data_IF_271452337067
#
_entry.id   IF_271452337067
#
_cell.length_a   1.000
_cell.length_b   1.000
_cell.length_c   1.000
_cell.angle_alpha   90.00
_cell.angle_beta   90.00
_cell.angle_gamma   90.00
#
_symmetry.space_group_name_H-M   'P 1'
#
loop_
_entity.id
_entity.type
_entity.pdbx_description
1 polymer ?
#
# COMPACT_ATOMS: atom_id res chain seq x y z
N UNK A 1 36.16 19.06 11.80
CA UNK A 1 35.19 18.21 12.58
C UNK A 1 34.20 18.16 11.50
N UNK A 2 33.99 17.81 10.15
CA UNK A 2 33.18 17.50 9.19
C UNK A 2 31.98 16.78 9.52
N UNK A 3 30.78 17.81 9.85
CA UNK A 3 29.40 17.00 9.90
C UNK A 3 29.36 15.93 9.24
N UNK A 4 29.14 14.99 9.36
CA UNK A 4 28.66 13.59 8.18
C UNK A 4 27.34 14.62 8.44
N UNK A 5 27.16 14.99 7.11
CA UNK A 5 25.63 15.00 6.47
C UNK A 5 24.99 13.53 6.08
N UNK A 6 24.53 12.84 6.96
CA UNK A 6 23.32 11.93 7.26
C UNK A 6 22.83 12.45 5.93
N UNK A 7 22.57 10.91 5.17
CA UNK A 7 21.87 11.04 3.90
C UNK A 7 20.13 10.99 4.74
N UNK A 8 19.34 11.83 3.48
CA UNK A 8 17.94 11.83 4.33
C UNK A 8 17.35 10.37 4.09
N UNK A 9 16.51 9.45 5.23
CA UNK A 9 15.97 8.45 5.27
C UNK A 9 14.80 8.90 3.93
N UNK A 10 14.97 7.59 3.04
CA UNK A 10 14.77 7.34 1.90
C UNK A 10 13.66 6.12 2.01
N UNK A 11 12.03 6.80 2.27
CA UNK A 11 10.68 5.90 1.93
C UNK A 11 10.82 5.44 0.28
N UNK A 12 10.87 4.38 0.09
CA UNK A 12 10.27 3.79 -1.32
C UNK A 12 8.76 3.01 -1.00
N UNK A 13 8.01 3.99 -1.54
CA UNK A 13 6.33 3.55 -1.68
C UNK A 13 5.79 2.77 -3.11
N UNK A 14 5.31 1.62 -2.86
CA UNK A 14 4.80 1.21 -4.18
C UNK A 14 3.31 0.69 -3.29
N UNK A 15 2.67 1.34 -5.13
CA UNK A 15 1.26 0.69 -4.79
C UNK A 15 0.66 -0.50 -5.97
N UNK A 16 -0.20 -1.11 -5.40
CA UNK A 16 -1.24 -1.44 -6.46
C UNK A 16 -2.01 -0.69 -7.43
N UNK A 17 -2.33 -1.09 -8.78
CA UNK A 17 -2.60 0.13 -9.33
C UNK A 17 -3.93 0.30 -9.98
N UNK A 18 -4.61 0.73 -8.59
CA UNK A 18 -5.67 0.76 -8.70
C UNK A 18 -6.34 2.16 -7.88
N UNK A 19 -6.77 2.82 -8.37
CA UNK A 19 -7.45 4.44 -7.79
C UNK A 19 -7.30 4.36 -6.44
N UNK A 20 -8.25 4.00 -5.54
CA UNK A 20 -8.94 3.53 -4.48
C UNK A 20 -7.04 3.21 -3.91
N UNK A 21 -6.09 2.80 -4.44
CA UNK A 21 -5.00 2.34 -3.66
C UNK A 21 -3.46 3.63 -3.76
N UNK A 22 -3.78 3.74 -5.36
CA UNK A 22 -2.62 5.10 -5.56
C UNK A 22 -3.21 6.59 -4.88
N UNK A 23 -3.66 6.89 -4.36
CA UNK A 23 -4.35 7.51 -4.08
C UNK A 23 -4.03 8.45 -2.41
N UNK A 24 -4.40 7.40 -1.36
CA UNK A 24 -4.02 7.24 -0.25
C UNK A 24 -2.84 6.71 0.24
N UNK A 25 -2.00 6.21 -0.54
CA UNK A 25 -0.18 6.15 -0.63
C UNK A 25 0.32 7.16 -1.03
N UNK A 26 -0.10 8.12 -1.99
CA UNK A 26 0.26 9.32 -2.34
C UNK A 26 0.04 10.28 -1.43
N UNK A 27 -1.05 10.41 -0.83
CA UNK A 27 -1.35 11.31 0.50
C UNK A 27 -0.41 10.94 1.44
N UNK A 28 -0.22 9.60 2.10
CA UNK A 28 1.10 9.52 2.49
C UNK A 28 2.18 9.94 2.69
N UNK A 29 2.66 9.54 1.03
CA UNK A 29 3.94 10.15 0.69
C UNK A 29 4.09 11.45 0.78
N UNK A 30 3.28 12.26 0.38
CA UNK A 30 3.24 13.82 0.89
C UNK A 30 3.74 14.06 2.29
N UNK A 31 2.96 13.71 2.97
CA UNK A 31 2.88 13.62 4.34
C UNK A 31 4.71 13.61 5.28
N UNK A 32 5.19 12.20 4.48
CA UNK A 32 6.04 11.83 4.48
C UNK A 32 7.38 13.20 4.60
N UNK A 33 6.91 13.51 2.99
CA UNK A 33 8.19 14.10 2.52
C UNK A 33 8.03 15.65 3.18
N UNK A 34 6.49 16.00 3.57
CA UNK A 34 7.06 17.05 4.59
C UNK A 34 7.70 17.39 5.62
N UNK A 35 7.83 15.77 6.12
CA UNK A 35 8.57 15.85 7.38
C UNK A 35 10.07 15.34 7.34
N UNK A 36 10.39 15.93 5.88
CA UNK A 36 12.32 15.56 6.22
C UNK A 36 12.15 14.74 5.32
N UNK A 37 11.44 13.72 4.92
CA UNK A 37 11.88 12.45 4.47
C UNK A 37 12.37 12.52 2.99
N UNK A 38 12.81 11.96 2.00
CA UNK A 38 13.26 11.70 0.67
C UNK A 38 12.09 10.55 0.41
N UNK A 39 11.24 10.73 -0.68
CA UNK A 39 10.41 9.49 -0.80
C UNK A 39 9.97 9.37 -2.27
N UNK A 40 10.33 8.16 -2.75
CA UNK A 40 10.33 7.86 -3.74
C UNK A 40 8.88 7.07 -4.15
N UNK A 41 7.72 7.40 -5.23
CA UNK A 41 6.51 6.76 -5.27
C UNK A 41 6.40 5.50 -6.49
N UNK A 42 6.69 4.83 -6.19
CA UNK A 42 6.16 3.55 -7.26
C UNK A 42 5.30 2.78 -7.38
N UNK A 43 4.64 2.69 -8.85
CA UNK A 43 3.85 1.56 -9.46
C UNK A 43 4.58 0.80 -10.72
N UNK A 44 3.21 0.39 -11.50
CA UNK A 44 4.01 -0.01 -13.43
C UNK A 44 3.92 0.99 -13.87
N UNK A 45 5.05 0.87 -14.34
CA UNK A 45 5.21 2.29 -15.94
C UNK A 45 4.09 2.34 -16.44
N UNK A 46 2.92 1.23 -17.02
CA UNK A 46 1.68 2.16 -17.79
C UNK A 46 0.59 2.80 -16.83
N UNK A 47 0.65 2.27 -15.68
CA UNK A 47 0.04 3.00 -14.53
C UNK A 47 0.18 4.58 -14.47
N UNK A 48 1.88 4.48 -14.47
CA UNK A 48 2.73 5.53 -14.16
C UNK A 48 2.82 6.84 -15.47
N UNK A 49 2.03 5.99 -16.29
CA UNK A 49 2.53 7.03 -17.59
C UNK A 49 1.15 7.29 -17.50
N UNK A 50 -0.35 6.83 -16.74
CA UNK A 50 -1.39 7.46 -17.03
C UNK A 50 -1.70 8.52 -15.81
N UNK A 51 -1.08 8.19 -14.89
CA UNK A 51 -1.04 9.16 -13.85
C UNK A 51 -0.31 10.50 -14.60
N UNK A 52 0.98 10.25 -15.42
CA UNK A 52 1.44 11.60 -15.69
C UNK A 52 0.78 12.11 -16.93
N UNK A 53 -0.13 11.51 -17.87
CA UNK A 53 -0.76 12.21 -18.63
C UNK A 53 -1.94 12.84 -17.74
N UNK A 54 -2.60 12.15 -17.08
CA UNK A 54 -3.54 13.24 -16.29
C UNK A 54 -3.31 14.34 -15.96
N UNK A 55 -2.44 13.96 -14.92
CA UNK A 55 -1.64 15.38 -14.34
C UNK A 55 -1.13 16.57 -14.95
N UNK A 56 -0.63 15.65 -16.29
CA UNK A 56 0.30 17.09 -17.06
C UNK A 56 1.45 17.32 -16.42
N UNK A 57 2.25 15.81 -15.07
CA UNK A 57 3.09 15.89 -14.59
C UNK A 57 4.30 15.12 -15.11
N UNK A 58 5.17 15.38 -16.46
CA UNK A 58 5.92 15.09 -17.02
C UNK A 58 7.46 15.11 -16.34
N UNK A 59 7.70 15.44 -15.10
CA UNK A 59 8.96 15.69 -14.44
C UNK A 59 9.26 14.55 -14.22
N UNK A 60 10.79 14.34 -14.29
CA UNK A 60 11.69 13.40 -13.83
C UNK A 60 12.57 13.83 -12.51
N UNK A 61 12.23 14.91 -12.09
CA UNK A 61 12.66 15.20 -11.10
C UNK A 61 12.35 15.28 -10.15
N UNK A 62 12.86 15.59 -9.07
CA UNK A 62 12.26 15.37 -7.26
C UNK A 62 11.52 16.88 -7.08
N UNK A 63 10.38 16.70 -6.31
CA UNK A 63 9.68 17.59 -6.13
C UNK A 63 9.65 17.98 -4.37
N UNK A 64 9.70 19.24 -4.31
CA UNK A 64 10.09 19.77 -2.68
C UNK A 64 8.83 19.51 -2.70
N UNK A 65 8.76 19.21 -0.54
CA UNK A 65 7.59 19.35 -0.19
C UNK A 65 7.83 19.65 1.30
N UNK A 66 7.29 20.67 1.89
CA UNK A 66 8.55 21.13 3.47
C UNK A 66 9.54 21.21 3.30
N UNK A 67 10.13 19.98 4.48
CA UNK A 67 11.46 19.67 4.28
C UNK A 67 11.91 18.88 3.64
N UNK A 68 11.54 17.95 2.65
CA UNK A 68 11.91 16.59 2.11
C UNK A 68 11.29 16.76 0.94
N UNK A 69 11.33 15.97 -0.22
CA UNK A 69 11.47 15.79 -0.99
C UNK A 69 10.40 13.96 -2.04
N UNK A 70 9.54 14.53 -2.80
CA UNK A 70 8.99 13.39 -3.71
C UNK A 70 9.15 12.96 -5.25
N UNK A 71 9.05 11.76 -5.14
CA UNK A 71 9.41 11.54 -6.47
C UNK A 71 8.72 10.61 -6.99
N UNK A 72 8.39 10.44 -8.68
CA UNK A 72 7.73 9.33 -9.10
C UNK A 72 8.64 8.50 -9.88
N UNK A 73 9.02 7.05 -9.97
CA UNK A 73 9.82 5.99 -10.33
C UNK A 73 9.15 5.24 -10.90
N UNK A 74 8.95 4.87 -11.96
CA UNK A 74 8.16 3.49 -12.21
C UNK A 74 9.17 2.53 -12.90
N UNK A 75 8.26 1.01 -12.02
CA UNK A 75 9.01 -0.33 -12.53
C UNK A 75 8.07 -0.93 -13.97
N UNK A 76 9.14 -0.72 -14.60
CA UNK A 76 8.55 -1.70 -16.18
C UNK A 76 8.45 -3.03 -16.04
N UNK A 77 6.95 -3.55 -16.28
CA UNK A 77 6.56 -4.75 -16.12
C UNK A 77 6.79 -5.39 -17.85
N UNK A 78 7.77 -5.12 -18.71
CA UNK A 78 8.07 -5.89 -20.14
C UNK A 78 7.23 -5.19 -20.85
N UNK A 79 7.15 -6.08 -22.02
CA UNK A 79 6.78 -5.75 -23.08
C UNK A 79 4.92 -5.73 -23.40
N UNK A 80 4.26 -6.46 -22.77
CA UNK A 80 2.68 -7.04 -22.49
C UNK A 80 2.37 -5.51 -20.86
N UNK A 81 2.78 -4.53 -20.81
CA UNK A 81 2.88 -4.13 -20.08
C UNK A 81 1.25 -2.95 -20.18
N UNK A 82 0.38 -3.47 -21.33
CA UNK A 82 -1.07 -3.02 -21.63
C UNK A 82 -2.38 -4.05 -21.54
N UNK A 83 -3.49 -3.57 -21.22
CA UNK A 83 -4.91 -4.37 -21.32
C UNK A 83 -4.62 -5.94 -20.96
N UNK A 84 -3.97 -5.81 -20.23
CA UNK A 84 -4.04 -7.19 -19.27
C UNK A 84 -5.83 -6.96 -18.40
N UNK A 85 -6.02 -8.62 -18.81
CA UNK A 85 -7.00 -8.99 -17.51
C UNK A 85 -6.57 -8.68 -16.27
N UNK A 86 -7.49 -9.54 -15.21
CA UNK A 86 -6.89 -9.23 -13.80
C UNK A 86 -6.29 -10.40 -13.30
N UNK A 87 -6.50 -11.46 -14.02
CA UNK A 87 -5.63 -12.77 -13.50
C UNK A 87 -4.03 -12.51 -13.78
N UNK A 88 -4.02 -12.23 -14.70
CA UNK A 88 -2.89 -11.71 -15.89
C UNK A 88 -2.27 -10.89 -15.36
N UNK A 89 -2.79 -9.47 -14.78
CA UNK A 89 -2.12 -8.54 -14.28
C UNK A 89 -1.52 -9.13 -12.60
N UNK A 90 -2.18 -9.96 -12.21
CA UNK A 90 -2.07 -10.07 -10.42
C UNK A 90 -0.89 -10.89 -10.83
N UNK A 91 -1.02 -11.90 -11.50
CA UNK A 91 0.71 -13.14 -12.14
C UNK A 91 1.43 -12.48 -12.61
N UNK A 92 1.57 -11.34 -13.50
CA UNK A 92 2.55 -10.45 -13.67
C UNK A 92 3.12 -9.51 -12.65
N UNK A 93 2.47 -9.09 -11.85
CA UNK A 93 2.81 -8.19 -10.52
C UNK A 93 3.58 -9.17 -9.71
N UNK A 94 3.40 -10.51 -9.55
CA UNK A 94 4.21 -11.27 -8.85
C UNK A 94 5.02 -11.76 -9.08
N UNK A 95 5.01 -12.07 -10.39
CA UNK A 95 6.73 -12.92 -11.34
C UNK A 95 7.76 -11.66 -12.13
N UNK A 96 6.99 -10.51 -12.51
CA UNK A 96 7.92 -9.79 -12.87
C UNK A 96 8.42 -8.53 -12.25
N UNK A 97 7.20 -8.38 -11.47
CA UNK A 97 6.88 -7.29 -10.30
C UNK A 97 8.25 -7.10 -9.43
N UNK A 98 8.24 -8.02 -8.96
CA UNK A 98 9.09 -8.70 -7.75
C UNK A 98 10.59 -8.27 -8.56
N UNK A 99 11.03 -8.59 -9.38
CA UNK A 99 12.77 -8.36 -9.85
C UNK A 99 12.84 -7.16 -10.62
N UNK A 100 11.61 -6.32 -11.35
CA UNK A 100 12.04 -5.52 -11.37
C UNK A 100 12.28 -3.94 -10.06
N UNK A 101 11.18 -4.85 -8.95
CA UNK A 101 11.41 -3.87 -7.76
C UNK A 101 12.81 -4.27 -7.09
N UNK A 102 13.05 -4.78 -7.27
CA UNK A 102 15.05 -5.74 -7.07
C UNK A 102 15.76 -4.47 -7.15
N UNK A 103 15.38 -4.68 -8.81
CA UNK A 103 16.44 -3.59 -9.91
C UNK A 103 15.92 -2.18 -9.44
N UNK A 104 15.04 -1.40 -9.43
CA UNK A 104 14.61 -0.61 -8.41
C UNK A 104 15.55 -0.24 -7.08
N UNK A 105 15.41 -0.79 -6.20
CA UNK A 105 15.86 -0.87 -5.10
C UNK A 105 17.40 -1.10 -5.23
N UNK A 106 17.61 -1.30 -5.85
CA UNK A 106 19.32 -1.74 -6.50
C UNK A 106 19.83 -0.49 -7.22
N UNK A 107 18.92 0.26 -8.38
CA UNK A 107 19.60 1.57 -8.84
C UNK A 107 19.30 2.57 -7.48
N UNK A 108 18.03 2.42 -6.78
CA UNK A 108 18.23 3.33 -5.88
C UNK A 108 19.73 4.04 -5.28
N UNK A 109 20.17 2.43 -4.60
CA UNK A 109 21.65 2.84 -4.15
C UNK A 109 22.92 2.84 -4.69
N UNK A 110 22.53 2.75 -6.15
CA UNK A 110 24.15 2.45 -7.13
C UNK A 110 23.90 4.59 -7.29
N UNK A 111 22.48 5.29 -7.30
CA UNK A 111 22.46 6.73 -7.24
C UNK A 111 22.62 7.38 -6.01
N UNK A 112 23.09 7.10 -4.72
CA UNK A 112 23.42 7.21 -3.85
C UNK A 112 22.29 7.65 -2.98
N UNK A 113 21.59 6.81 -3.00
CA UNK A 113 20.24 7.36 -1.80
C UNK A 113 19.64 5.79 -1.97
N UNK A 114 20.41 5.18 -0.90
CA UNK A 114 19.81 3.14 -0.64
C UNK A 114 18.64 3.71 0.26
N UNK A 115 17.90 2.68 -0.43
CA UNK A 115 16.05 2.47 0.29
C UNK A 115 16.36 2.14 1.90
N UNK A 116 15.42 3.18 2.98
CA UNK A 116 15.96 2.98 3.92
C UNK A 116 14.56 2.49 4.68
N UNK A 117 13.63 2.35 4.04
CA UNK A 117 12.45 1.66 4.28
C UNK A 117 10.98 1.26 3.37
N UNK A 118 10.62 0.15 3.09
CA UNK A 118 9.54 -0.07 1.84
C UNK A 118 8.22 0.37 2.83
N UNK A 119 7.19 0.98 1.95
CA UNK A 119 5.92 0.67 1.81
C UNK A 119 4.72 0.48 1.54
N UNK A 120 4.28 -0.44 1.63
CA UNK A 120 3.34 -1.01 0.08
C UNK A 120 1.95 -0.72 0.69
N UNK A 121 1.05 -1.25 -0.15
CA UNK A 121 -0.54 -1.29 0.16
C UNK A 121 -1.16 -2.68 -0.41
N UNK A 122 -2.20 -3.09 0.20
CA UNK A 122 -2.85 -4.38 -0.58
C UNK A 122 -2.82 -4.76 -2.19
N UNK A 123 -3.01 -6.00 -2.32
CA UNK A 123 -2.42 -6.74 -3.58
C UNK A 123 -0.95 -6.66 -3.74
N UNK A 124 -0.50 -6.03 -3.08
CA UNK A 124 1.01 -6.33 -3.54
C UNK A 124 1.97 -6.73 -2.56
N UNK A 125 1.90 -8.04 -1.86
CA UNK A 125 2.42 -8.59 -0.73
C UNK A 125 3.80 -8.90 -1.02
N UNK A 126 3.92 -9.24 -2.15
CA UNK A 126 5.47 -9.72 -2.45
C UNK A 126 6.77 -8.08 -2.14
N UNK A 127 6.28 -7.39 -2.31
CA UNK A 127 7.43 -6.09 -1.63
C UNK A 127 7.58 -5.99 -0.29
N UNK A 128 6.82 -6.48 0.31
CA UNK A 128 7.15 -7.07 1.73
C UNK A 128 8.13 -8.14 2.01
N UNK A 129 8.04 -9.06 1.28
CA UNK A 129 8.97 -10.47 1.07
C UNK A 129 10.52 -9.89 0.47
N UNK A 130 10.76 -8.64 -0.54
CA UNK A 130 11.88 -8.55 -1.30
C UNK A 130 12.18 -7.66 -0.69
N UNK A 131 11.32 -6.26 0.04
CA UNK A 131 12.25 -5.65 1.14
C UNK A 131 12.88 -6.42 2.63
N UNK A 132 11.99 -7.12 3.20
CA UNK A 132 12.90 -8.63 4.20
C UNK A 132 14.07 -9.29 3.56
N UNK A 133 14.12 -10.05 1.94
CA UNK A 133 14.86 -10.45 1.86
C UNK A 133 15.88 -9.45 1.30
N UNK A 134 16.17 -8.22 1.35
CA UNK A 134 17.26 -7.36 0.99
C UNK A 134 17.38 -6.31 2.50
N UNK A 135 16.85 -7.02 3.58
CA UNK A 135 17.12 -6.66 4.75
C UNK A 135 16.68 -4.99 4.96
N UNK A 136 15.66 -4.53 4.38
CA UNK A 136 15.13 -3.29 4.30
C UNK A 136 13.76 -3.28 5.20
N UNK A 137 13.62 -2.78 5.91
CA UNK A 137 12.17 -3.07 7.20
C UNK A 137 11.07 -2.20 6.06
N UNK A 138 10.07 -3.01 6.33
CA UNK A 138 8.73 -2.77 5.58
C UNK A 138 7.59 -2.58 6.71
N UNK A 139 6.84 -1.53 5.78
CA UNK A 139 5.48 -1.55 6.57
C UNK A 139 4.23 -1.47 5.48
N UNK A 140 3.08 -2.08 5.88
CA UNK A 140 1.90 -1.66 5.22
C UNK A 140 1.03 -0.54 5.23
N UNK A 141 0.81 0.30 4.15
CA UNK A 141 -0.45 0.70 4.41
C UNK A 141 -1.88 0.43 4.22
N UNK A 142 -2.48 -0.06 4.99
CA UNK A 142 -3.78 -0.80 4.79
C UNK A 142 -5.19 0.79 4.14
N UNK A 143 -5.70 0.69 3.07
CA UNK A 143 -6.20 1.68 2.77
C UNK A 143 -8.01 1.55 3.18
N UNK A 144 -7.96 -0.06 3.87
CA UNK A 144 -9.76 0.04 4.23
C UNK A 144 -9.91 0.03 5.90
N UNK A 145 -11.16 -0.31 5.92
CA UNK A 145 -11.13 -0.15 7.36
C UNK A 145 -10.47 -0.83 8.20
N UNK A 146 -10.94 -0.97 9.66
CA UNK A 146 -9.56 -1.54 10.56
C UNK A 146 -10.97 -2.91 10.62
N UNK A 147 -12.07 -2.51 10.72
CA UNK A 147 -13.19 -3.90 10.56
C UNK A 147 -13.20 -5.04 9.75
N UNK A 148 -12.57 -4.40 8.09
CA UNK A 148 -12.10 -4.95 7.01
C UNK A 148 -11.01 -6.14 7.39
N UNK A 149 -10.08 -5.06 7.74
CA UNK A 149 -8.42 -5.81 8.21
C UNK A 149 -8.99 -6.92 9.36
N UNK A 150 -9.90 -6.50 10.04
CA UNK A 150 -9.97 -8.11 11.19
C UNK A 150 -10.20 -8.59 11.02
N UNK A 151 -11.30 -8.83 10.11
CA UNK A 151 -12.30 -9.69 9.12
C UNK A 151 -10.86 -10.80 8.52
N UNK A 152 -10.67 -10.14 7.52
CA UNK A 152 -9.23 -10.86 6.80
C UNK A 152 -8.16 -11.66 7.57
N UNK A 153 -7.70 -10.78 8.79
CA UNK A 153 -7.10 -11.26 9.66
C UNK A 153 -7.33 -13.10 10.47
N UNK A 154 -8.60 -12.97 11.14
CA UNK A 154 -9.62 -13.94 11.72
C UNK A 154 -9.29 -14.82 10.24
N UNK A 155 -10.02 -14.70 9.26
CA UNK A 155 -10.02 -15.70 8.29
C UNK A 155 -8.74 -16.36 7.87
N UNK A 156 -7.54 -15.41 7.51
CA UNK A 156 -6.35 -15.83 7.13
C UNK A 156 -5.78 -17.11 8.35
N UNK A 157 -6.40 -16.49 9.98
CA UNK A 157 -5.48 -17.47 10.85
C UNK A 157 -6.75 -18.27 11.66
N UNK A 158 -7.80 -18.45 10.64
CA UNK A 158 -8.70 -19.76 10.99
C UNK A 158 -9.34 -19.14 12.56
N UNK A 159 -9.68 -17.96 12.54
CA UNK A 159 -10.18 -17.75 14.36
C UNK A 159 -11.39 -17.31 14.42
N UNK A 160 -12.25 -17.55 13.34
CA UNK A 160 -13.58 -17.65 13.18
C UNK A 160 -14.65 -18.06 12.54
N UNK A 161 -15.68 -18.53 12.56
CA UNK A 161 -16.49 -19.25 11.28
C UNK A 161 -16.92 -18.41 10.48
N UNK A 162 -16.53 -18.82 9.11
CA UNK A 162 -16.87 -17.96 7.80
C UNK A 162 -17.82 -18.67 7.03
N UNK A 163 -18.34 -18.36 6.59
CA UNK A 163 -19.69 -18.87 5.05
C UNK A 163 -19.11 -19.75 4.63
N UNK A 164 -19.42 -20.89 4.68
CA UNK A 164 -19.04 -22.28 3.82
C UNK A 164 -20.17 -22.37 2.42
N UNK A 165 -19.61 -23.08 1.24
CA UNK A 165 -20.32 -23.49 0.36
C UNK A 165 -21.70 -24.08 0.89
N UNK A 166 -21.90 -25.12 2.21
CA UNK A 166 -23.42 -25.32 2.44
C UNK A 166 -23.85 -24.52 3.16
N UNK A 167 -23.10 -23.25 3.57
CA UNK A 167 -24.06 -23.18 4.39
C UNK A 167 -23.41 -21.03 4.04
N UNK A 168 -23.69 -20.44 3.27
CA UNK A 168 -23.28 -19.76 1.81
C UNK A 168 -23.95 -18.23 3.31
N UNK A 169 -24.96 -18.58 3.68
CA UNK A 169 -25.76 -17.39 4.65
C UNK A 169 -25.32 -17.25 5.97
N UNK A 170 -24.55 -17.80 6.49
CA UNK A 170 -23.92 -17.74 7.84
C UNK A 170 -23.77 -16.41 8.54
N UNK A 171 -24.27 -15.77 9.63
CA UNK A 171 -23.77 -14.41 10.11
C UNK A 171 -22.50 -15.28 10.74
N UNK A 172 -21.47 -14.16 10.43
CA UNK A 172 -20.24 -13.74 10.95
C UNK A 172 -19.82 -13.11 11.65
N UNK A 173 -19.24 -13.76 13.29
CA UNK A 173 -18.67 -13.35 14.80
C UNK A 173 -17.68 -12.96 14.57
N UNK A 174 -17.07 -11.50 14.52
CA UNK A 174 -15.70 -11.18 14.61
C UNK A 174 -15.97 -10.18 16.18
N UNK A 175 -14.63 -10.26 16.99
CA UNK A 175 -14.36 -9.69 18.41
C UNK A 175 -14.22 -8.83 18.09
N UNK A 176 -14.63 -7.67 18.99
CA UNK A 176 -14.53 -6.02 18.43
C UNK A 176 -15.34 -5.38 17.43
N UNK A 177 -16.41 -6.24 16.67
CA UNK A 177 -17.52 -6.00 15.58
C UNK A 177 -19.10 -6.38 16.28
N UNK A 178 -19.56 -5.80 15.23
CA UNK A 178 -21.35 -6.35 15.05
C UNK A 178 -21.11 -7.51 14.41
N UNK A 179 -22.34 -8.39 14.95
CA UNK A 179 -22.46 -9.29 13.85
C UNK A 179 -22.68 -9.06 12.67
N UNK A 180 -21.89 -9.50 11.71
CA UNK A 180 -21.83 -9.51 10.11
C UNK A 180 -22.83 -10.47 9.36
N UNK A 181 -23.89 -10.28 8.70
CA UNK A 181 -24.76 -10.91 7.72
C UNK A 181 -24.00 -11.32 6.57
N UNK A 182 -24.20 -12.21 5.98
CA UNK A 182 -23.22 -12.86 4.70
C UNK A 182 -22.62 -11.74 3.59
N UNK A 183 -23.86 -11.15 3.66
CA UNK A 183 -23.77 -9.62 2.41
C UNK A 183 -22.79 -8.64 3.01
N UNK A 184 -22.27 -8.14 4.14
CA UNK A 184 -22.20 -7.51 5.15
C UNK A 184 -20.12 -8.14 4.84
N UNK A 185 -19.90 -9.60 4.91
CA UNK A 185 -18.75 -9.91 4.51
C UNK A 185 -17.85 -9.58 3.38
N UNK A 186 -16.50 -8.86 3.71
CA UNK A 186 -16.12 -8.95 2.20
C UNK A 186 -15.86 -10.02 1.19
N UNK A 187 -16.29 -9.71 -0.11
CA UNK A 187 -16.95 -10.80 -1.11
C UNK A 187 -15.47 -11.65 -1.47
N UNK A 188 -14.39 -11.37 -1.62
CA UNK A 188 -13.15 -12.53 -1.25
C UNK A 188 -13.09 -13.32 -0.29
N UNK A 189 -14.03 -13.21 0.90
CA UNK A 189 -14.07 -14.48 2.26
C UNK A 189 -14.95 -15.43 1.62
N UNK A 190 -15.87 -15.16 0.28
CA UNK A 190 -16.91 -15.77 0.21
C UNK A 190 -16.63 -16.73 -0.92
N UNK A 191 -16.64 -18.37 -0.29
CA UNK A 191 -16.84 -19.47 -1.09
C UNK A 191 -16.90 -19.38 -2.79
N UNK A 192 -17.93 -18.45 -3.17
CA UNK A 192 -18.12 -18.46 -4.53
C UNK A 192 -17.76 -16.90 -5.03
N UNK A 193 -16.77 -16.52 -4.55
CA UNK A 193 -16.27 -15.48 -5.20
C UNK A 193 -15.40 -15.91 -6.35
N UNK A 194 -15.41 -14.66 -7.43
CA UNK A 194 -14.99 -15.07 -8.62
C UNK A 194 -13.55 -14.06 -8.81
N UNK A 195 -12.99 -14.17 -7.94
CA UNK A 195 -12.08 -12.87 -8.01
C UNK A 195 -10.76 -13.73 -7.13
N UNK A 196 -10.74 -14.87 -7.56
CA UNK A 196 -9.59 -15.46 -6.68
C UNK A 196 -7.88 -15.31 -6.19
N UNK A 197 -7.73 -14.45 -7.52
CA UNK A 197 -6.60 -13.82 -7.64
C UNK A 197 -6.01 -12.51 -6.62
N UNK A 198 -7.31 -11.83 -6.51
CA UNK A 198 -7.73 -10.99 -5.69
C UNK A 198 -6.98 -11.07 -3.91
N UNK A 199 -8.27 -12.53 -4.05
CA UNK A 199 -8.35 -13.23 -2.76
C UNK A 199 -6.98 -13.45 -2.05
N UNK A 200 -5.58 -14.37 -3.36
CA UNK A 200 -4.69 -14.80 -2.82
C UNK A 200 -4.00 -13.57 -2.56
N UNK A 201 -4.10 -12.36 -2.84
CA UNK A 201 -2.88 -11.37 -2.91
C UNK A 201 -3.71 -10.83 -1.49
N UNK A 202 -4.80 -10.18 -1.19
CA UNK A 202 -4.91 -9.25 -0.11
C UNK A 202 -4.39 -10.28 1.11
N UNK A 203 -5.12 -11.77 0.86
CA UNK A 203 -4.87 -12.81 1.83
C UNK A 203 -3.11 -13.16 2.49
N UNK A 204 -2.47 -12.87 1.16
CA UNK A 204 -1.03 -13.06 1.09
C UNK A 204 -0.18 -11.40 2.23
N UNK A 205 -1.15 -10.50 2.37
CA UNK A 205 -0.94 -9.55 3.25
C UNK A 205 -0.54 -10.29 5.12
N UNK A 206 -1.12 -11.31 5.43
CA UNK A 206 -1.00 -11.82 6.45
C UNK A 206 -0.05 -12.46 6.75
N UNK A 207 0.23 -13.28 5.54
CA UNK A 207 1.52 -14.84 6.14
C UNK A 207 2.91 -13.30 6.14
N UNK A 208 2.81 -12.47 5.82
CA UNK A 208 4.44 -11.51 5.89
C UNK A 208 3.74 -10.41 7.62
N UNK A 209 2.71 -10.18 8.27
CA UNK A 209 2.46 -9.15 9.52
C UNK A 209 4.12 -9.18 10.24
N UNK A 210 4.47 -10.45 10.27
CA UNK A 210 6.00 -10.82 11.46
C UNK A 210 7.12 -9.59 10.41
N UNK A 211 7.16 -9.78 9.18
CA UNK A 211 7.68 -9.16 8.58
C UNK A 211 7.29 -7.92 8.62
N UNK A 212 6.87 -6.91 8.82
CA UNK A 212 6.33 -5.22 8.80
C UNK A 212 6.28 -5.37 10.37
N UNK A 213 6.73 -4.23 10.26
CA UNK A 213 7.29 -3.59 11.82
C UNK A 213 5.52 -2.82 12.34
N UNK A 214 5.14 -2.28 11.28
CA UNK A 214 3.59 -1.68 11.53
C UNK A 214 2.99 -2.04 10.07
N UNK A 215 1.67 -1.96 10.31
CA UNK A 215 -0.15 -1.79 9.36
C UNK A 215 -0.21 -0.52 10.03
N UNK A 216 0.10 0.14 9.14
CA UNK A 216 -0.54 1.89 8.59
C UNK A 216 -1.83 1.58 8.45
N UNK A 217 -3.32 2.49 9.30
CA UNK A 217 -4.84 2.03 8.95
C UNK A 217 -5.06 3.21 8.72
N UNK A 218 -5.53 3.80 7.04
CA UNK A 218 -6.26 4.92 6.68
C UNK A 218 -7.36 4.95 7.90
N UNK A 219 -7.61 5.51 8.93
CA UNK A 219 -8.64 5.64 9.52
C UNK A 219 -7.96 5.78 11.48
N UNK A 220 -8.92 6.05 12.21
CA UNK A 220 -8.60 6.76 13.30
C UNK A 220 -9.37 6.35 14.56
N UNK A 221 -8.56 6.06 16.35
CA UNK A 221 -8.94 5.12 17.41
C UNK A 221 -10.37 5.69 17.41
N UNK A 222 -10.90 6.98 17.49
CA UNK A 222 -12.11 7.26 17.69
C UNK A 222 -13.53 7.22 16.78
N UNK A 223 -12.83 6.42 15.57
CA UNK A 223 -14.03 5.82 14.78
C UNK A 223 -14.16 4.54 14.81
N UNK A 224 -13.24 3.93 14.86
CA UNK A 224 -13.08 2.15 14.89
C UNK A 224 -11.98 1.76 16.09
N UNK A 225 -12.75 2.12 17.14
CA UNK A 225 -11.95 1.62 18.69
C UNK A 225 -12.91 -0.36 18.77
N UNK A 226 -13.70 -0.31 18.74
CA UNK A 226 -14.17 -1.98 18.84
C UNK A 226 -13.55 -2.77 17.86
N UNK A 227 -12.83 -2.45 16.82
CA UNK A 227 -12.35 -3.37 15.94
C UNK A 227 -10.92 -3.19 16.22
N UNK A 228 -10.53 -1.74 16.63
CA UNK A 228 -8.88 -2.01 17.02
C UNK A 228 -8.70 -2.83 18.14
N UNK A 229 -9.20 -2.58 19.49
CA UNK A 229 -8.74 -2.80 20.54
C UNK A 229 -7.78 -3.92 20.42
N UNK A 230 -8.96 -5.12 20.10
CA UNK A 230 -8.83 -6.62 19.90
C UNK A 230 -7.57 -6.66 18.95
N UNK A 231 -7.50 -6.19 18.08
CA UNK A 231 -6.63 -6.39 17.22
C UNK A 231 -4.86 -5.87 17.40
N UNK A 232 -4.93 -4.87 18.85
CA UNK A 232 -3.55 -4.17 18.76
C UNK A 232 -2.52 -5.47 19.33
N UNK A 233 -3.39 -6.38 19.72
CA UNK A 233 -2.39 -7.82 20.77
C UNK A 233 -2.43 -8.79 19.63
N UNK A 234 -2.97 -8.39 18.61
CA UNK A 234 -2.71 -9.67 17.02
C UNK A 234 -2.19 -9.24 15.96
N UNK A 235 -1.50 -7.68 15.78
CA UNK A 235 -0.96 -7.18 14.18
C UNK A 235 -0.49 -5.77 15.16
N UNK A 236 0.88 -5.33 14.22
CA UNK A 236 1.65 -4.18 14.68
C UNK A 236 0.83 -2.65 13.99
N UNK A 237 -0.93 -2.89 14.45
CA UNK A 237 -1.42 -2.16 13.44
C UNK A 237 -1.80 -0.67 14.19
N UNK A 238 -1.46 0.78 13.67
CA UNK A 238 -1.46 1.69 13.84
C UNK A 238 -1.92 2.71 12.84
N UNK A 239 -3.29 3.18 13.49
CA UNK A 239 -4.07 4.31 12.53
C UNK A 239 -3.60 5.22 12.49
N UNK A 240 -3.48 5.92 11.05
CA UNK A 240 -2.53 7.05 10.65
C UNK A 240 -3.57 7.94 9.99
N UNK A 241 -4.63 7.41 9.83
CA UNK A 241 -6.09 8.13 9.35
C UNK A 241 -6.54 9.72 9.79
N UNK A 242 -7.61 10.03 9.01
CA UNK A 242 -7.77 10.03 7.61
C UNK A 242 -6.83 10.87 6.93
N UNK A 243 -6.33 10.22 6.07
CA UNK A 243 -5.22 10.81 5.07
C UNK A 243 -6.22 11.48 4.08
N UNK A 244 -6.36 12.46 4.48
CA UNK A 244 -7.19 13.95 3.78
C UNK A 244 -6.12 14.68 2.66
N UNK A 245 -6.35 14.76 2.02
CA UNK A 245 -5.53 15.91 0.88
C UNK A 245 -4.91 17.20 1.97
N UNK A 246 -3.67 16.54 1.75
CA UNK A 246 -2.09 17.29 2.25
C UNK A 246 -1.97 18.97 1.63
N UNK A 247 -2.23 19.99 2.50
CA UNK A 247 -2.21 21.22 2.56
C UNK A 247 -0.93 21.53 3.09
N UNK A 248 0.02 22.26 2.35
CA UNK A 248 1.36 22.40 2.68
C UNK A 248 1.08 24.20 2.28
N UNK A 249 0.68 24.84 4.09
CA UNK A 249 0.31 26.96 3.91
C UNK A 249 1.39 26.98 3.14
N UNK A 250 2.43 27.14 3.18
CA UNK A 250 3.91 27.58 2.56
C UNK A 250 4.04 27.17 1.08
N UNK A 251 3.43 25.91 0.65
CA UNK A 251 3.57 26.20 -0.71
C UNK A 251 2.26 25.32 -1.43
N UNK A 252 1.58 25.55 -1.33
CA UNK A 252 0.06 25.13 -1.91
C UNK A 252 -0.22 25.16 -3.20
N UNK A 253 -0.10 25.83 -4.36
CA UNK A 253 -0.08 25.53 -5.40
C UNK A 253 0.73 24.26 -5.67
N UNK A 254 2.11 24.58 -5.13
CA UNK A 254 3.10 23.06 -6.03
C UNK A 254 2.64 21.62 -5.73
N UNK A 255 1.99 21.46 -3.71
CA UNK A 255 1.43 20.05 -3.39
C UNK A 255 0.28 19.93 -4.15
N UNK A 256 -0.82 20.83 -4.69
CA UNK A 256 -2.34 20.95 -5.13
C UNK A 256 -1.79 19.84 -6.23
N UNK A 257 -1.13 20.36 -7.05
CA UNK A 257 -0.56 19.71 -8.93
C UNK A 257 0.36 18.53 -8.85
N UNK A 258 0.63 18.00 -7.32
CA UNK A 258 1.40 16.44 -6.99
C UNK A 258 -0.55 15.32 -6.95
N UNK A 259 -0.82 14.86 -8.22
CA UNK A 259 -1.73 13.98 -8.14
C UNK A 259 -1.44 12.29 -8.83
N UNK A 260 -2.31 11.61 -8.20
CA UNK A 260 -2.54 9.99 -8.57
C UNK A 260 -3.10 9.86 -9.56
N UNK A 261 -4.48 10.87 -10.04
CA UNK A 261 -5.47 10.74 -10.89
C UNK A 261 -4.61 9.66 -12.22
N UNK A 262 -5.30 8.31 -12.16
CA UNK A 262 -4.81 8.27 -13.61
C UNK A 262 -6.08 8.50 -14.93
N UNK A 263 -6.91 8.76 -14.50
CA UNK A 263 -7.95 9.61 -15.75
C UNK A 263 -8.16 10.91 -15.62
N UNK A 264 -8.67 11.95 -16.24
CA UNK A 264 -8.60 13.18 -16.46
C UNK A 264 -10.29 13.33 -15.70
#
# INVERSE_FOLDING_TARGET
MESETLLPLHVLMVSFPGQGHINPLLRLAKRLASKGLYVTFTTRSSTGKMIQTSTNNTSETSIKIGEGELRFEFFNMGKDDKDLDLDSLMNQLETVGRDSFVQLVERQAELGRPVSCVINNPFVPWASDVATEMGIPCAVLWVQSCAVYSTYYHYFHNLASFPTPDQPDSPLNIPGLPTLESDEVPSFLHPLDPYESLKVAILGQFKNLSKSFAVLVDSFEELEHEAIQPTLNLSPIRPVGPLFKFHDDDNEEKTSNIRGDMYK
#
